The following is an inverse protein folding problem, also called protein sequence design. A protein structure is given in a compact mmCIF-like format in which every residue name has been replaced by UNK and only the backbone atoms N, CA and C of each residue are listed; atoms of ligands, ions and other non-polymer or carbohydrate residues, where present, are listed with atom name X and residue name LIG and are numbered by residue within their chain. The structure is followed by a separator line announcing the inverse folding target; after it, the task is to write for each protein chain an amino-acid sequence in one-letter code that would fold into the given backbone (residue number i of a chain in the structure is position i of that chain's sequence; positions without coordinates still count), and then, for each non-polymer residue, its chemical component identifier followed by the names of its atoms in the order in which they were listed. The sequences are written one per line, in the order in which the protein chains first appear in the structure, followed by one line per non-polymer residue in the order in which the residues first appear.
data_IF_014392317442
#
_entry.id   IF_014392317442
#
_cell.length_a   1.000
_cell.length_b   1.000
_cell.length_c   1.000
_cell.angle_alpha   90.00
_cell.angle_beta   90.00
_cell.angle_gamma   90.00
#
_symmetry.space_group_name_H-M   'P 1'
#
loop_
_entity.id
_entity.type
_entity.pdbx_description
1 polymer ?
#
# COMPACT_ATOMS: atom_id res chain seq x y z
N UNK A 1 2.99 22.24 -15.52
CA UNK A 1 2.50 20.69 -16.65
C UNK A 1 3.74 19.51 -16.21
N UNK A 2 3.44 18.58 -15.67
CA UNK A 2 4.46 17.72 -14.91
C UNK A 2 4.17 16.17 -16.23
N UNK A 3 5.11 15.52 -15.84
CA UNK A 3 5.42 14.57 -16.31
C UNK A 3 4.87 13.44 -15.19
N UNK A 4 4.26 12.33 -14.97
CA UNK A 4 3.87 11.65 -13.97
C UNK A 4 4.39 10.42 -14.47
N UNK A 5 5.11 9.66 -14.03
CA UNK A 5 5.04 8.58 -13.87
C UNK A 5 4.09 7.54 -12.93
N UNK A 6 3.52 6.80 -13.27
CA UNK A 6 2.63 5.65 -12.31
C UNK A 6 3.09 4.16 -12.74
N UNK A 7 3.83 3.02 -11.45
CA UNK A 7 4.61 2.18 -11.36
C UNK A 7 3.59 1.23 -10.00
N UNK A 8 4.68 -0.02 -10.41
CA UNK A 8 3.59 -0.99 -9.14
C UNK A 8 3.65 -2.56 -9.64
N UNK A 9 3.69 -3.18 -9.03
CA UNK A 9 3.53 -4.83 -9.23
C UNK A 9 2.15 -5.75 -10.24
N UNK A 10 2.61 -6.01 -10.85
CA UNK A 10 0.83 -6.07 -11.96
C UNK A 10 -0.47 -6.27 -11.44
N UNK A 11 -1.62 -5.88 -11.62
CA UNK A 11 -2.27 -5.70 -10.64
C UNK A 11 -2.16 -5.28 -9.42
N UNK A 12 -1.65 -4.27 -9.66
CA UNK A 12 -1.72 -3.07 -8.27
C UNK A 12 -2.99 -2.44 -8.59
N UNK A 13 -3.66 -2.08 -9.46
CA UNK A 13 -4.33 -0.96 -10.28
C UNK A 13 -3.65 0.20 -10.32
N UNK A 14 -2.39 -0.04 -11.57
CA UNK A 14 -2.28 1.58 -12.08
C UNK A 14 -2.97 2.38 -12.74
N UNK A 15 -3.37 1.54 -13.90
CA UNK A 15 -4.37 1.94 -14.45
C UNK A 15 -5.65 2.71 -13.80
N UNK A 16 -6.24 1.77 -13.80
CA UNK A 16 -7.52 1.94 -12.79
C UNK A 16 -7.13 3.54 -11.89
N UNK A 17 -6.40 3.67 -11.02
CA UNK A 17 -5.70 4.67 -10.66
C UNK A 17 -5.52 6.29 -11.18
N UNK A 18 -4.71 6.07 -12.44
CA UNK A 18 -4.59 7.03 -13.18
C UNK A 18 -5.97 7.38 -13.97
N UNK A 19 -6.57 6.11 -14.71
CA UNK A 19 -8.12 7.15 -14.68
C UNK A 19 -8.39 7.65 -14.27
N UNK A 20 -8.97 7.30 -13.06
CA UNK A 20 -9.53 7.92 -11.55
C UNK A 20 -8.78 9.68 -11.72
N UNK A 21 -7.26 9.73 -11.60
CA UNK A 21 -6.80 10.99 -11.41
C UNK A 21 -6.73 11.66 -12.71
N UNK A 22 -7.14 11.06 -13.82
CA UNK A 22 -6.67 12.01 -15.09
C UNK A 22 -8.06 12.77 -15.42
N UNK A 23 -9.22 11.87 -15.41
CA UNK A 23 -11.01 11.85 -15.17
C UNK A 23 -11.41 13.12 -14.59
N UNK A 24 -10.82 12.97 -13.33
CA UNK A 24 -11.73 14.36 -12.16
C UNK A 24 -10.24 15.23 -12.63
N UNK A 25 -8.93 15.08 -13.16
CA UNK A 25 -8.88 16.32 -13.73
C UNK A 25 -8.74 17.30 -14.88
N UNK A 26 -9.38 15.98 -15.79
CA UNK A 26 -10.21 16.83 -17.05
C UNK A 26 -11.40 17.63 -16.81
N UNK A 27 -12.32 17.20 -16.15
CA UNK A 27 -13.05 17.69 -15.51
C UNK A 27 -12.85 18.97 -14.63
N UNK A 28 -12.48 19.11 -14.19
CA UNK A 28 -11.84 20.36 -13.28
C UNK A 28 -11.49 21.07 -14.55
N UNK A 29 -10.69 21.07 -14.88
CA UNK A 29 -9.49 21.78 -15.83
C UNK A 29 -10.27 21.79 -17.64
N UNK A 30 -11.23 21.13 -17.89
CA UNK A 30 -12.18 21.16 -19.12
C UNK A 30 -11.19 21.11 -20.05
N UNK A 31 -10.26 19.81 -19.71
CA UNK A 31 -8.87 19.78 -20.73
C UNK A 31 -9.29 18.09 -21.16
N UNK A 32 -9.13 17.98 -23.22
CA UNK A 32 -8.79 17.19 -23.89
C UNK A 32 -8.23 16.37 -23.16
N UNK A 33 -8.73 14.49 -23.17
CA UNK A 33 -7.50 13.54 -22.71
C UNK A 33 -7.35 12.81 -24.14
N UNK A 34 -5.96 12.28 -24.29
CA UNK A 34 -5.97 11.31 -25.49
C UNK A 34 -5.39 10.48 -24.08
N UNK A 35 -5.27 8.97 -25.03
CA UNK A 35 -5.21 7.53 -24.21
C UNK A 35 -4.25 6.99 -25.31
N UNK A 36 -3.62 5.66 -24.59
CA UNK A 36 -2.78 5.06 -25.60
C UNK A 36 -2.13 3.45 -24.96
N UNK A 37 -2.76 2.23 -25.34
CA UNK A 37 -2.51 0.98 -25.13
C UNK A 37 -3.27 0.63 -23.84
N UNK A 38 -4.59 1.65 -23.81
CA UNK A 38 -5.72 0.82 -22.86
C UNK A 38 -6.82 0.72 -23.21
N UNK A 39 -7.17 -1.00 -23.57
CA UNK A 39 -8.32 -1.63 -24.28
C UNK A 39 -9.67 -1.22 -24.00
N UNK A 40 -10.24 -0.75 -24.60
CA UNK A 40 -12.02 -0.43 -24.23
C UNK A 40 -12.19 0.47 -23.40
N UNK A 41 -11.61 1.92 -23.23
CA UNK A 41 -12.30 2.95 -22.66
C UNK A 41 -13.57 3.43 -23.00
N UNK A 42 -14.26 3.59 -22.16
CA UNK A 42 -15.89 3.92 -22.16
C UNK A 42 -15.72 5.60 -21.89
N UNK A 43 -14.68 5.80 -21.21
CA UNK A 43 -14.95 7.38 -20.87
C UNK A 43 -15.06 8.29 -21.86
N UNK A 44 -16.28 9.21 -21.69
CA UNK A 44 -17.23 10.22 -22.79
C UNK A 44 -15.91 10.82 -22.91
N UNK A 45 -15.92 11.55 -24.54
CA UNK A 45 -14.79 12.36 -24.82
C UNK A 45 -13.24 12.06 -24.81
N UNK A 46 -13.02 11.08 -24.23
CA UNK A 46 -11.82 10.63 -24.76
C UNK A 46 -11.19 10.09 -25.96
N UNK A 47 -10.37 10.15 -26.28
CA UNK A 47 -9.48 10.37 -27.52
C UNK A 47 -8.92 9.30 -27.89
N UNK A 48 -8.59 7.92 -28.52
CA UNK A 48 -7.78 6.88 -28.34
C UNK A 48 -6.22 7.53 -29.51
N UNK A 49 -5.29 6.86 -28.78
CA UNK A 49 -4.09 7.13 -30.35
C UNK A 49 -3.63 6.33 -30.39
N UNK A 50 -2.81 5.45 -31.48
CA UNK A 50 -2.41 4.81 -31.80
C UNK A 50 -0.84 3.95 -31.51
N UNK A 51 -0.22 5.25 -31.37
CA UNK A 51 1.11 5.29 -30.83
C UNK A 51 1.28 6.78 -29.97
N UNK A 52 2.08 6.68 -28.91
CA UNK A 52 2.43 7.98 -28.42
C UNK A 52 2.81 8.74 -28.95
N UNK A 53 4.00 8.14 -29.98
CA UNK A 53 4.58 9.47 -30.94
C UNK A 53 3.81 10.54 -31.09
N UNK A 54 2.57 10.56 -31.34
CA UNK A 54 1.34 11.38 -31.94
C UNK A 54 1.44 12.66 -31.61
N UNK A 55 2.03 12.78 -30.15
CA UNK A 55 1.54 13.47 -29.27
C UNK A 55 2.05 14.96 -30.03
N UNK A 56 2.66 14.88 -30.97
CA UNK A 56 3.57 16.10 -31.09
C UNK A 56 2.21 16.98 -31.85
N UNK A 57 1.47 16.51 -32.96
CA UNK A 57 0.48 16.89 -33.63
C UNK A 57 -1.30 17.11 -32.57
N UNK A 58 -0.95 16.58 -31.28
CA UNK A 58 -2.02 16.91 -30.63
C UNK A 58 -2.35 18.70 -30.20
N UNK A 59 -3.52 19.05 -29.97
CA UNK A 59 -4.01 20.40 -29.54
C UNK A 59 -3.10 20.37 -27.99
N UNK A 60 -2.66 21.82 -28.02
CA UNK A 60 -1.85 22.44 -26.88
C UNK A 60 -2.91 22.34 -25.68
N UNK A 61 -1.76 21.63 -24.36
CA UNK A 61 -3.25 21.91 -23.30
C UNK A 61 -3.52 20.60 -23.04
N UNK A 62 -3.58 19.64 -23.53
CA UNK A 62 -3.89 17.96 -23.40
C UNK A 62 -3.40 17.40 -22.50
N UNK A 63 -4.25 15.87 -21.93
CA UNK A 63 -3.49 15.35 -21.06
C UNK A 63 -3.60 14.17 -21.68
N UNK A 64 -2.16 13.54 -21.39
CA UNK A 64 -2.51 12.09 -22.23
C UNK A 64 -1.70 10.97 -21.33
N UNK A 65 -2.13 10.14 -21.57
CA UNK A 65 -2.17 8.78 -20.85
C UNK A 65 -1.55 7.65 -21.68
N UNK A 66 -0.62 7.47 -21.11
CA UNK A 66 0.22 5.82 -21.77
C UNK A 66 0.60 4.76 -21.09
N UNK A 67 -0.25 3.65 -21.00
CA UNK A 67 -0.31 2.25 -20.57
C UNK A 67 1.10 1.14 -21.11
N UNK A 68 1.75 0.55 -20.22
CA UNK A 68 2.97 0.05 -20.42
C UNK A 68 3.57 0.52 -21.53
N UNK A 69 4.28 2.05 -20.80
CA UNK A 69 4.93 2.92 -22.26
C UNK A 69 6.17 2.24 -22.63
N UNK A 70 6.94 1.08 -21.58
CA UNK A 70 8.05 0.49 -21.97
C UNK A 70 7.68 -0.31 -23.65
N UNK A 71 6.76 -0.30 -24.22
CA UNK A 71 6.27 -0.88 -25.44
C UNK A 71 6.49 -0.25 -26.70
N UNK A 72 6.50 1.23 -26.82
CA UNK A 72 6.61 2.19 -27.13
C UNK A 72 7.74 2.80 -27.43
N UNK A 73 8.33 3.05 -26.07
CA UNK A 73 9.85 4.15 -25.30
C UNK A 73 10.53 2.76 -24.25
N UNK A 74 10.96 1.93 -25.10
CA UNK A 74 11.70 1.11 -24.27
C UNK A 74 13.10 1.60 -24.07
N UNK A 75 13.98 0.63 -23.35
CA UNK A 75 15.36 1.33 -23.65
C UNK A 75 15.83 1.06 -25.14
N UNK A 76 16.60 2.44 -25.22
CA UNK A 76 17.58 2.60 -26.57
C UNK A 76 19.03 1.40 -26.29
N UNK A 77 19.64 0.59 -27.57
CA UNK A 77 20.71 0.10 -27.89
C UNK A 77 21.69 1.31 -27.24
N UNK A 78 22.71 1.05 -26.75
CA UNK A 78 23.73 2.08 -26.45
C UNK A 78 23.66 2.37 -28.34
N UNK A 79 24.32 3.92 -27.82
CA UNK A 79 24.77 4.80 -29.20
C UNK A 79 23.45 4.76 -30.46
N UNK A 80 21.98 4.15 -30.12
CA UNK A 80 21.19 4.24 -31.17
C UNK A 80 20.39 5.97 -30.95
N UNK A 81 20.28 6.60 -32.04
CA UNK A 81 19.37 7.88 -32.19
C UNK A 81 17.94 7.98 -31.30
N UNK A 82 18.38 8.73 -30.79
CA UNK A 82 16.55 9.33 -29.85
C UNK A 82 15.64 9.69 -30.60
N UNK A 83 14.62 9.24 -30.39
CA UNK A 83 13.48 9.38 -31.89
C UNK A 83 12.54 10.75 -31.27
N UNK A 84 12.53 11.61 -32.13
CA UNK A 84 11.92 12.82 -32.38
C UNK A 84 11.22 13.27 -30.88
N UNK A 85 9.94 12.50 -30.73
CA UNK A 85 9.04 12.65 -30.16
C UNK A 85 9.49 12.38 -28.68
N UNK A 86 10.62 11.40 -28.00
CA UNK A 86 10.98 11.33 -26.78
C UNK A 86 11.90 12.77 -26.64
N UNK A 87 12.79 12.98 -27.57
CA UNK A 87 14.03 14.27 -27.71
C UNK A 87 12.94 15.49 -27.42
N UNK A 88 11.84 15.91 -28.15
CA UNK A 88 10.82 16.68 -27.82
C UNK A 88 10.09 17.36 -26.29
N UNK A 89 10.19 16.07 -25.43
CA UNK A 89 9.28 15.86 -24.66
C UNK A 89 9.78 16.83 -23.58
N UNK A 90 11.76 17.37 -23.52
CA UNK A 90 11.60 18.65 -22.98
C UNK A 90 10.87 19.67 -23.18
N UNK A 91 9.91 19.87 -24.14
CA UNK A 91 9.39 21.01 -24.77
C UNK A 91 8.26 21.10 -24.33
N UNK A 92 7.51 19.87 -23.57
CA UNK A 92 5.89 19.76 -23.65
C UNK A 92 5.19 20.51 -22.81
N UNK A 93 5.94 21.35 -21.73
CA UNK A 93 5.25 22.17 -20.87
C UNK A 93 4.98 23.58 -21.64
N UNK A 94 5.81 24.00 -22.42
CA UNK A 94 5.69 25.15 -23.19
C UNK A 94 4.35 24.96 -24.11
N UNK A 95 3.66 23.93 -24.44
CA UNK A 95 2.51 23.12 -25.02
C UNK A 95 1.67 22.84 -24.27
N UNK A 96 2.02 23.19 -23.13
CA UNK A 96 0.53 23.03 -21.66
C UNK A 96 0.57 21.17 -21.45
N UNK A 97 1.06 20.26 -22.03
CA UNK A 97 1.03 18.80 -22.03
C UNK A 97 1.11 18.41 -20.42
N UNK A 98 0.15 17.26 -20.03
CA UNK A 98 0.71 16.85 -19.23
C UNK A 98 0.46 15.19 -19.40
N UNK A 99 1.75 14.69 -19.09
CA UNK A 99 1.73 13.50 -19.31
C UNK A 99 1.56 12.43 -17.79
N UNK A 100 0.58 11.25 -18.32
CA UNK A 100 0.43 9.99 -17.49
C UNK A 100 1.53 8.75 -18.35
N UNK A 101 2.58 8.16 -17.49
CA UNK A 101 2.86 7.24 -17.90
C UNK A 101 3.13 6.12 -17.09
N UNK A 102 2.26 5.28 -18.12
CA UNK A 102 2.15 3.97 -16.70
C UNK A 102 3.22 2.59 -17.23
N UNK A 103 3.95 2.13 -16.29
CA UNK A 103 4.92 0.88 -16.59
C UNK A 103 4.78 0.13 -15.68
N UNK A 104 4.86 -1.07 -15.42
CA UNK A 104 5.29 -2.04 -14.42
C UNK A 104 6.58 -1.71 -13.88
N UNK A 105 8.02 -1.57 -14.87
CA UNK A 105 9.23 -1.63 -14.12
C UNK A 105 9.92 0.04 -15.02
N UNK A 106 10.12 1.41 -14.23
CA UNK A 106 10.72 2.37 -14.33
C UNK A 106 11.95 1.87 -15.46
N UNK A 107 12.92 0.64 -14.83
CA UNK A 107 13.99 0.34 -15.47
C UNK A 107 14.18 -0.02 -16.88
N UNK A 108 12.54 -0.24 -17.49
CA UNK A 108 12.29 -0.66 -18.85
C UNK A 108 11.96 0.48 -19.89
N UNK A 109 11.21 2.02 -19.57
CA UNK A 109 11.69 2.73 -20.27
C UNK A 109 12.75 3.86 -20.55
N UNK A 110 12.90 3.94 -21.42
CA UNK A 110 13.81 5.60 -21.93
C UNK A 110 14.37 6.03 -21.40
N UNK A 111 15.03 6.74 -21.01
CA UNK A 111 15.70 7.51 -19.49
C UNK A 111 15.40 8.89 -20.20
N UNK A 112 15.32 9.30 -21.20
CA UNK A 112 14.66 11.10 -21.45
C UNK A 112 13.03 11.28 -20.60
N UNK A 113 12.46 10.52 -20.43
CA UNK A 113 11.20 10.42 -20.08
C UNK A 113 10.78 10.16 -18.66
N UNK A 114 11.88 9.20 -18.08
CA UNK A 114 12.48 9.42 -16.74
C UNK A 114 13.54 10.41 -15.93
N UNK A 115 13.79 10.68 -16.72
CA UNK A 115 14.64 12.16 -16.40
C UNK A 115 13.84 13.88 -15.87
N UNK A 116 12.65 13.69 -16.79
CA UNK A 116 12.21 14.30 -16.82
C UNK A 116 10.49 14.38 -16.08
N UNK A 117 10.17 13.22 -15.54
CA UNK A 117 9.48 12.99 -14.23
C UNK A 117 9.35 13.57 -13.33
N UNK A 118 8.18 14.35 -13.24
CA UNK A 118 8.26 15.91 -12.48
C UNK A 118 7.40 14.97 -10.67
N UNK A 119 6.74 13.84 -11.07
CA UNK A 119 5.89 12.76 -9.97
C UNK A 119 6.08 11.73 -10.32
N UNK A 120 6.60 10.59 -9.68
CA UNK A 120 6.25 9.04 -9.62
C UNK A 120 5.50 8.66 -8.94
N UNK A 121 4.28 8.05 -9.38
CA UNK A 121 3.43 6.90 -7.38
C UNK A 121 3.90 6.01 -8.18
N UNK A 122 3.97 5.62 -6.81
CA UNK A 122 4.25 3.64 -7.09
C UNK A 122 2.78 3.65 -6.20
N UNK A 123 2.37 2.49 -6.85
CA UNK A 123 0.96 1.69 -6.47
C UNK A 123 1.06 0.63 -5.82
N UNK A 124 0.75 -0.18 -4.60
CA UNK A 124 0.78 -0.95 -4.10
C UNK A 124 -0.51 -1.62 -3.52
N UNK A 125 -1.12 -2.48 -3.97
CA UNK A 125 -2.11 -3.18 -3.77
C UNK A 125 -2.45 -3.26 -1.99
N UNK A 126 -3.15 -2.44 -1.30
CA UNK A 126 -3.61 -3.40 -0.02
C UNK A 126 -4.37 -4.64 0.30
N UNK A 127 -3.14 -5.56 0.63
CA UNK A 127 -3.67 -6.86 0.91
C UNK A 127 -5.28 -7.21 1.88
N UNK A 128 -6.19 -7.68 1.22
CA UNK A 128 -7.49 -8.33 1.51
C UNK A 128 -8.57 -7.15 1.57
N UNK A 129 -7.79 -5.61 1.20
CA UNK A 129 -9.22 -4.55 0.64
C UNK A 129 -9.33 -4.01 -0.61
N UNK A 130 -10.40 -3.50 -1.06
CA UNK A 130 -11.01 -2.85 -1.83
C UNK A 130 -9.98 -1.55 -2.40
N UNK A 131 -8.96 -1.65 -2.13
CA UNK A 131 -8.04 -0.06 -2.56
C UNK A 131 -6.16 -0.80 -2.23
N UNK A 132 -5.35 0.35 -2.47
CA UNK A 132 -4.29 0.31 -2.82
C UNK A 132 -3.26 1.48 -1.90
N UNK A 133 -2.66 1.51 -1.48
CA UNK A 133 -1.89 2.67 -0.81
C UNK A 133 -0.87 3.16 -2.50
N UNK A 134 -0.83 4.33 -2.40
CA UNK A 134 0.32 5.21 -3.31
C UNK A 134 0.92 5.92 -2.49
N UNK A 135 2.13 5.49 -3.14
CA UNK A 135 3.25 6.52 -2.71
C UNK A 135 3.80 7.42 -4.02
N UNK A 136 3.48 8.88 -3.29
CA UNK A 136 4.43 9.52 -4.16
C UNK A 136 5.86 10.06 -3.77
N UNK A 137 6.49 10.45 -4.80
CA UNK A 137 7.38 11.01 -5.20
C UNK A 137 7.77 11.80 -5.87
N UNK A 138 8.64 13.03 -5.50
CA UNK A 138 9.07 14.60 -6.28
C UNK A 138 10.02 14.19 -7.14
N UNK A 139 10.83 13.02 -7.56
CA UNK A 139 11.67 12.67 -8.42
C UNK A 139 11.15 11.14 -9.01
N UNK A 140 11.68 10.63 -10.04
CA UNK A 140 11.74 9.59 -10.75
C UNK A 140 12.78 8.16 -9.32
N UNK A 141 11.97 7.32 -9.00
CA UNK A 141 12.58 6.17 -8.27
C UNK A 141 13.29 4.95 -9.01
N UNK A 142 14.18 4.20 -8.93
CA UNK A 142 14.32 3.54 -9.75
C UNK A 142 13.61 2.23 -8.95
N UNK A 143 13.68 2.02 -7.62
CA UNK A 143 13.54 0.95 -6.82
C UNK A 143 12.46 1.70 -6.09
N UNK A 144 11.46 1.73 -6.22
CA UNK A 144 10.33 2.33 -5.68
C UNK A 144 9.98 1.91 -3.97
N UNK A 145 9.90 0.51 -4.35
CA UNK A 145 9.58 -0.60 -3.47
C UNK A 145 10.30 -0.37 -1.94
N UNK A 146 11.92 -0.21 -2.20
CA UNK A 146 12.60 -0.28 -1.39
C UNK A 146 12.98 1.48 -0.63
N UNK A 147 12.17 2.18 -0.82
CA UNK A 147 12.04 3.70 -0.52
C UNK A 147 11.03 3.94 -0.30
N UNK A 148 9.94 3.53 -0.59
CA UNK A 148 8.61 3.66 -0.25
C UNK A 148 8.33 4.60 1.31
N UNK A 149 8.97 4.47 2.39
CA UNK A 149 9.37 5.68 3.37
C UNK A 149 9.64 7.07 3.66
N UNK A 150 10.16 6.96 2.46
CA UNK A 150 10.73 8.54 0.99
C UNK A 150 9.43 9.23 1.15
N UNK A 151 8.57 8.75 0.41
CA UNK A 151 7.21 8.77 -0.29
C UNK A 151 6.22 9.34 0.64
N UNK A 152 5.56 10.26 0.28
CA UNK A 152 4.33 10.78 0.57
C UNK A 152 3.24 9.59 0.72
N UNK A 153 2.69 9.11 1.56
CA UNK A 153 1.44 7.77 1.53
C UNK A 153 0.08 8.51 1.29
N UNK A 154 -0.76 7.84 -0.03
CA UNK A 154 -1.79 8.48 0.15
C UNK A 154 -2.64 7.03 0.13
N UNK A 155 -3.49 6.84 1.62
CA UNK A 155 -4.97 5.08 1.01
C UNK A 155 -5.53 5.72 -0.15
N UNK A 156 -6.28 4.67 -1.06
CA UNK A 156 -6.75 4.98 -2.38
C UNK A 156 -7.67 3.63 -1.89
N UNK A 157 -8.56 4.11 -1.95
CA UNK A 157 -10.01 2.86 -2.21
C UNK A 157 -10.75 2.81 -3.83
N UNK A 158 -10.69 1.57 -4.15
CA UNK A 158 -11.20 1.95 -5.34
C UNK A 158 -12.82 2.24 -5.88
N UNK A 159 -12.22 3.15 -7.03
CA UNK A 159 -14.06 3.48 -7.19
C UNK A 159 -14.65 2.18 -8.10
N UNK A 160 -15.98 1.43 -7.54
CA UNK A 160 -16.15 0.46 -7.98
C UNK A 160 -16.64 0.53 -9.40
N UNK A 161 -17.64 2.16 -9.98
CA UNK A 161 -17.07 2.88 -11.20
C UNK A 161 -16.50 2.39 -12.03
N UNK A 162 -15.10 3.10 -11.41
CA UNK A 162 -14.32 3.04 -12.43
C UNK A 162 -13.55 1.61 -13.01
N UNK A 163 -13.48 0.75 -12.51
CA UNK A 163 -13.85 -0.69 -13.27
C UNK A 163 -14.68 -0.76 -14.62
N UNK A 164 -15.66 -0.19 -14.63
CA UNK A 164 -16.58 0.20 -16.31
C UNK A 164 -15.53 0.71 -17.30
N UNK A 165 -14.88 1.75 -16.62
CA UNK A 165 -14.45 2.79 -17.94
C UNK A 165 -13.43 1.88 -18.84
N UNK A 166 -12.90 0.62 -18.70
CA UNK A 166 -12.01 0.11 -19.59
C UNK A 166 -11.79 -1.78 -19.43
N UNK A 167 -11.25 -2.10 -20.37
CA UNK A 167 -11.54 -3.67 -20.01
C UNK A 167 -10.01 -3.87 -19.70
N UNK A 168 -10.12 -4.14 -18.14
CA UNK A 168 -8.69 -5.03 -18.00
C UNK A 168 -8.46 -6.35 -18.04
N UNK A 169 -7.27 -6.45 -18.82
CA UNK A 169 -6.70 -7.84 -19.17
C UNK A 169 -7.41 -9.24 -18.19
N UNK A 170 -8.21 -8.71 -16.86
CA UNK A 170 -7.74 -9.73 -15.81
C UNK A 170 -8.70 -9.48 -14.72
N UNK A 171 -10.21 -9.83 -15.67
CA UNK A 171 -11.54 -9.78 -13.78
C UNK A 171 -11.64 -10.78 -13.45
N UNK A 172 -10.95 -11.61 -13.65
CA UNK A 172 -11.77 -13.40 -12.96
C UNK A 172 -10.96 -14.07 -12.39
N UNK A 173 -9.25 -13.90 -11.78
CA UNK A 173 -8.57 -14.79 -11.07
C UNK A 173 -7.96 -13.64 -9.70
N UNK A 174 -8.42 -13.27 -9.26
CA UNK A 174 -7.98 -12.88 -7.75
C UNK A 174 -8.30 -13.95 -7.19
N UNK A 175 -7.50 -15.25 -6.64
CA UNK A 175 -7.51 -15.97 -5.31
C UNK A 175 -7.47 -14.97 -3.78
N UNK A 176 -7.41 -14.65 -3.22
CA UNK A 176 -7.39 -14.17 -1.86
C UNK A 176 -6.30 -14.22 -1.45
N UNK A 177 -4.96 -14.48 -1.23
CA UNK A 177 -3.87 -15.11 -0.36
C UNK A 177 -3.98 -14.43 0.70
N UNK A 178 -4.35 -15.14 1.64
CA UNK A 178 -4.13 -13.91 2.86
C UNK A 178 -2.79 -14.70 3.30
N UNK A 179 -2.14 -13.76 3.83
CA UNK A 179 -0.75 -14.00 4.13
C UNK A 179 -0.71 -14.73 5.35
N UNK A 180 -0.09 -16.16 5.38
CA UNK A 180 0.10 -16.69 6.98
C UNK A 180 0.12 -15.89 7.84
N UNK A 181 0.86 -15.27 8.34
CA UNK A 181 0.72 -14.56 9.26
C UNK A 181 -0.60 -13.54 10.02
N UNK A 182 -1.30 -13.76 9.02
CA UNK A 182 -2.69 -12.97 9.57
C UNK A 182 -3.57 -14.48 10.14
N UNK A 183 -3.62 -15.30 9.35
CA UNK A 183 -3.73 -16.97 9.63
C UNK A 183 -3.45 -16.72 11.52
N UNK A 184 -1.87 -16.77 11.85
CA UNK A 184 -1.40 -16.75 13.26
C UNK A 184 -2.25 -15.93 14.32
N UNK A 185 -2.46 -14.61 14.04
CA UNK A 185 -3.26 -13.87 15.07
C UNK A 185 -4.51 -14.61 15.90
N UNK A 186 -5.26 -15.10 15.38
CA UNK A 186 -6.27 -15.84 16.42
C UNK A 186 -5.09 -16.94 17.37
N UNK A 187 -4.68 -18.11 16.78
CA UNK A 187 -3.64 -18.24 17.51
C UNK A 187 -3.10 -17.91 18.57
N UNK A 188 -2.65 -17.05 18.51
CA UNK A 188 -1.91 -16.25 19.67
C UNK A 188 -3.05 -15.44 20.48
N UNK A 189 -3.85 -14.80 20.13
CA UNK A 189 -5.10 -14.81 21.22
C UNK A 189 -5.77 -15.65 22.08
N UNK A 190 -5.93 -16.95 21.28
CA UNK A 190 -6.22 -18.13 22.01
C UNK A 190 -5.42 -18.08 22.84
N UNK A 191 -3.82 -18.43 22.80
CA UNK A 191 -2.92 -18.72 23.58
C UNK A 191 -2.89 -17.71 25.21
N UNK A 192 -3.07 -16.36 24.74
CA UNK A 192 -3.24 -15.46 25.71
C UNK A 192 -4.21 -15.45 26.79
N UNK A 193 -5.28 -16.52 25.48
CA UNK A 193 -6.49 -15.81 26.83
C UNK A 193 -6.16 -17.25 27.69
N UNK A 194 -5.87 -18.45 27.52
CA UNK A 194 -5.62 -19.77 28.23
C UNK A 194 -4.39 -19.34 29.03
N UNK A 195 -3.89 -18.53 28.95
CA UNK A 195 -2.77 -18.19 29.84
C UNK A 195 -3.11 -17.27 30.75
N UNK A 196 -4.11 -16.40 30.27
CA UNK A 196 -4.50 -15.62 32.04
C UNK A 196 -5.56 -15.99 32.50
N UNK A 197 -6.17 -17.84 32.09
CA UNK A 197 -7.75 -18.39 32.09
C UNK A 197 -6.58 -19.17 33.55
N UNK A 198 -5.41 -19.92 33.02
CA UNK A 198 -4.23 -20.46 33.88
C UNK A 198 -3.58 -19.91 35.02
N UNK A 199 -3.29 -18.69 34.92
CA UNK A 199 -2.69 -17.76 35.67
C UNK A 199 -3.82 -17.76 37.09
N UNK A 200 -5.22 -17.44 36.31
CA UNK A 200 -6.19 -17.06 37.27
C UNK A 200 -6.78 -18.55 38.20
N UNK A 201 -6.36 -19.51 37.58
CA UNK A 201 -7.18 -20.64 38.34
C UNK A 201 -5.70 -21.03 39.57
N UNK A 202 -4.15 -20.98 39.12
CA UNK A 202 -3.48 -21.04 39.88
C UNK A 202 -3.31 -20.21 41.42
N UNK A 203 -3.74 -18.91 40.78
CA UNK A 203 -3.55 -18.44 42.12
C UNK A 203 -4.66 -17.99 42.81
N UNK A 204 -6.05 -18.29 42.12
CA UNK A 204 -7.12 -18.92 43.27
C UNK A 204 -6.94 -20.17 43.89
N UNK A 205 -6.13 -20.83 43.55
CA UNK A 205 -5.74 -22.21 44.43
C UNK A 205 -4.48 -21.97 45.39
N UNK A 206 -3.84 -20.98 45.42
CA UNK A 206 -3.00 -20.72 46.35
C UNK A 206 -3.44 -19.94 46.77
N UNK A 207 -4.65 -19.22 46.81
CA UNK A 207 -5.19 -18.49 47.99
C UNK A 207 -6.18 -18.93 48.78
N UNK A 208 -6.40 -20.22 48.38
CA UNK A 208 -7.47 -21.27 49.55
C UNK A 208 -6.91 -21.85 49.88
N UNK A 209 -5.21 -22.12 49.95
CA UNK A 209 -4.46 -23.32 50.58
C UNK A 209 -3.74 -22.33 51.65
N UNK A 210 -3.68 -20.74 51.17
CA UNK A 210 -3.34 -19.72 52.46
C UNK A 210 -4.67 -19.41 53.06
N UNK A 211 -5.65 -20.03 53.12
CA UNK A 211 -6.54 -19.87 54.11
C UNK A 211 -7.12 -20.96 54.83
N UNK A 212 -6.77 -21.79 54.37
CA UNK A 212 -6.76 -23.25 55.32
C UNK A 212 -6.28 -23.67 56.09
N UNK A 213 -4.66 -22.73 56.53
CA UNK A 213 -3.66 -23.12 57.51
C UNK A 213 -4.36 -22.56 58.62
N UNK A 214 -4.91 -22.71 59.16
CA UNK A 214 -5.56 -22.21 60.97
C UNK A 214 -4.41 -22.46 61.53
N UNK A 215 -3.86 -21.48 62.58
CA UNK A 215 -2.60 -21.46 63.25
C UNK A 215 -3.28 -22.33 64.14
N UNK A 216 -2.31 -23.36 65.03
CA UNK A 216 -2.50 -24.42 65.77
C UNK A 216 -2.73 -23.37 66.92
N UNK A 217 -3.65 -23.49 68.21
CA UNK A 217 -3.76 -22.98 69.37
C UNK A 217 -2.69 -23.79 69.90
N UNK A 218 -1.45 -23.42 70.82
CA UNK A 218 -0.85 -23.39 72.01
C UNK A 218 -1.68 -23.32 73.12
N UNK A 219 -2.20 -24.63 73.04
CA UNK A 219 -2.87 -24.59 75.16
C UNK A 219 -1.73 -25.11 75.48
N UNK A 220 -1.25 -24.30 76.68
CA UNK A 220 -0.06 -24.48 77.61
C UNK A 220 -0.59 -23.93 78.61
N UNK A 221 -1.58 -24.44 79.83
CA UNK A 221 -1.94 -23.96 81.43
C UNK A 221 -2.28 -25.51 81.47
N UNK A 222 -1.70 -26.07 82.66
CA UNK A 222 -1.95 -27.32 83.15
C UNK A 222 -0.69 -27.34 84.57
N UNK A 223 -1.49 -26.52 85.25
CA UNK A 223 -1.09 -26.82 86.75
C UNK A 223 0.05 -27.47 87.54
N UNK A 224 0.48 -27.45 88.32
CA UNK A 224 0.75 -28.07 89.65
C UNK A 224 1.26 -26.97 90.78
N UNK A 225 -0.26 -26.98 91.78
CA UNK A 225 0.33 -26.86 93.44
C UNK A 225 1.16 -27.91 94.20
N UNK A 226 1.91 -27.63 94.95
CA UNK A 226 2.27 -28.36 96.19
C UNK A 226 3.06 -27.76 97.26
N UNK A 227 2.61 -27.10 98.16
CA UNK A 227 2.84 -27.69 99.35
C UNK A 227 4.35 -27.35 99.82
N UNK A 228 4.29 -27.15 101.42
CA UNK A 228 5.16 -27.49 102.25
C UNK A 228 6.42 -26.29 102.37
N UNK A 229 6.09 -25.51 103.35
CA UNK A 229 6.34 -25.78 104.68
C UNK A 229 7.41 -25.36 105.46
N UNK A 230 7.37 -24.58 106.19
CA UNK A 230 8.45 -24.44 107.35
C UNK A 230 9.31 -23.08 107.79
N UNK A 231 8.60 -22.52 108.84
CA UNK A 231 9.43 -22.00 109.94
C UNK A 231 10.73 -21.39 110.13
N UNK A 232 10.47 -20.52 110.61
CA UNK A 232 11.58 -20.13 111.69
C UNK A 232 11.91 -18.59 111.94
N UNK A 233 11.95 -18.12 112.95
CA UNK A 233 12.33 -16.84 113.52
C UNK A 233 12.59 -15.75 113.06
#
# INVERSE_FOLDING_TARGET
MPINFVTGLPRAGKTLWTLTQVKARAEKENRAVYYCNIPGVTIPGWIELDHPDKWLELPDGALIVVDELQDYWGKNAQGARVPLPILELSKHGKRGFDFYFITQEPNLVHTTPRDLCAYHYYVVRAFGANGAAVYKFERMQSRPDKVKSKGEKFPWLYNKQAFTWYKSADVHNIKRQIPKKVLAIPFVLGLAVLAIWGAFQFFGSTLDKAKGSKPASSNVFGGAVAQGGGAGQ
#
